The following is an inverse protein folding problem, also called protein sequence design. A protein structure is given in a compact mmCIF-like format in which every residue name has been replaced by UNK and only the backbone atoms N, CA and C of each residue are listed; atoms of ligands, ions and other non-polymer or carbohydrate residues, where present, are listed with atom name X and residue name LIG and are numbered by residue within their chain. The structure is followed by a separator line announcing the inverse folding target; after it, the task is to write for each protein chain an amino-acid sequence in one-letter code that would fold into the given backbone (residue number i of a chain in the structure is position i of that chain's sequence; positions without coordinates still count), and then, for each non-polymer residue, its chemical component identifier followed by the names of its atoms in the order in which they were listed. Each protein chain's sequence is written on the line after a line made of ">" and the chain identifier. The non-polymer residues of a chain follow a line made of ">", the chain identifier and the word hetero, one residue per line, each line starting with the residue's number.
data_IF_318406408269
#
_entry.id   IF_318406408269
#
_cell.length_a   1.000
_cell.length_b   1.000
_cell.length_c   1.000
_cell.angle_alpha   90.00
_cell.angle_beta   90.00
_cell.angle_gamma   90.00
#
_symmetry.space_group_name_H-M   'P 1'
#
loop_
_entity.id
_entity.type
_entity.pdbx_description
1 polymer ?
#
# COMPACT_ATOMS: atom_id res chain seq x y z
N UNK A 1 -22.08 38.54 35.15
CA UNK A 1 -20.31 38.49 35.70
C UNK A 1 -20.22 37.47 36.63
N UNK A 2 -19.46 36.42 36.50
CA UNK A 2 -19.44 35.19 37.35
C UNK A 2 -17.89 35.08 36.92
N UNK A 3 -16.76 35.60 37.68
CA UNK A 3 -15.30 35.78 37.82
C UNK A 3 -14.90 33.56 38.31
N UNK A 4 -14.50 32.62 37.48
CA UNK A 4 -13.80 31.70 37.95
C UNK A 4 -12.69 31.75 38.23
N UNK A 5 -12.02 31.74 39.39
CA UNK A 5 -10.60 31.34 39.83
C UNK A 5 -10.50 30.47 39.73
N UNK A 6 -8.78 30.13 38.78
CA UNK A 6 -8.40 28.75 38.88
C UNK A 6 -7.32 28.62 40.53
N UNK A 7 -7.08 27.77 40.90
CA UNK A 7 -5.60 27.21 42.16
C UNK A 7 -5.21 26.58 41.20
N UNK A 8 -3.49 27.01 41.00
CA UNK A 8 -2.73 26.70 40.73
C UNK A 8 -2.19 25.78 42.04
N UNK A 9 -1.74 24.40 41.59
CA UNK A 9 -0.77 23.40 42.02
C UNK A 9 0.22 23.22 41.08
N UNK A 10 1.30 23.31 41.98
CA UNK A 10 2.61 23.13 42.18
C UNK A 10 2.66 21.90 42.54
N UNK A 11 3.45 21.60 41.41
CA UNK A 11 3.96 19.53 41.79
C UNK A 11 5.37 19.76 41.73
N UNK A 12 6.29 19.13 42.45
CA UNK A 12 7.55 18.55 42.85
C UNK A 12 8.55 17.82 42.42
N UNK A 13 9.65 18.50 41.51
CA UNK A 13 10.68 17.43 41.13
C UNK A 13 10.93 16.36 41.89
N UNK A 14 11.36 15.56 42.17
CA UNK A 14 12.36 14.45 42.56
C UNK A 14 13.04 13.87 41.17
N UNK A 15 14.84 14.14 41.58
CA UNK A 15 15.57 13.77 40.52
C UNK A 15 15.93 12.74 41.41
N UNK A 16 16.34 11.38 40.52
CA UNK A 16 17.40 10.09 41.18
C UNK A 16 17.78 9.96 39.84
N UNK A 17 18.72 10.28 39.71
CA UNK A 17 20.42 9.48 39.99
C UNK A 17 20.59 8.32 40.14
N UNK A 18 21.80 7.76 38.97
CA UNK A 18 22.79 6.97 39.28
C UNK A 18 22.58 5.55 38.76
N UNK A 19 22.95 5.22 37.89
CA UNK A 19 24.57 4.60 37.59
C UNK A 19 24.27 3.45 37.97
N UNK A 20 25.09 2.38 37.08
CA UNK A 20 26.08 1.46 36.54
C UNK A 20 26.13 1.04 34.98
N UNK A 21 26.92 1.41 34.71
CA UNK A 21 27.91 0.94 33.46
C UNK A 21 29.00 -0.14 34.02
N UNK A 22 28.24 -1.83 33.64
CA UNK A 22 29.30 -2.71 34.14
C UNK A 22 29.50 -3.10 32.76
N UNK A 23 30.69 -2.70 32.38
CA UNK A 23 31.44 -3.39 31.30
C UNK A 23 32.00 -4.42 31.58
N UNK A 24 31.73 -5.65 31.35
CA UNK A 24 32.26 -7.29 30.94
C UNK A 24 32.77 -6.98 29.57
N UNK A 25 34.47 -6.70 30.04
CA UNK A 25 35.05 -7.36 29.25
C UNK A 25 35.26 -9.08 29.27
N UNK A 26 34.80 -9.83 27.91
CA UNK A 26 35.41 -11.71 28.19
C UNK A 26 35.94 -11.87 26.91
N UNK A 27 37.21 -11.70 27.18
CA UNK A 27 38.18 -12.13 25.79
C UNK A 27 38.09 -13.64 26.17
N UNK A 28 37.41 -14.13 25.42
CA UNK A 28 37.65 -15.78 25.14
C UNK A 28 38.27 -16.47 23.45
N UNK A 29 39.51 -16.90 24.14
CA UNK A 29 40.61 -17.41 23.47
C UNK A 29 40.19 -18.57 22.53
N UNK A 30 40.72 -18.43 20.80
CA UNK A 30 40.84 -19.61 19.81
C UNK A 30 41.08 -20.91 20.46
N UNK A 31 40.61 -21.64 20.35
CA UNK A 31 40.83 -23.24 20.56
C UNK A 31 41.05 -24.11 19.04
N UNK A 32 42.37 -23.92 19.24
CA UNK A 32 42.50 -24.63 17.94
C UNK A 32 42.46 -25.98 17.96
N UNK A 33 41.78 -27.05 17.19
CA UNK A 33 41.54 -28.38 17.22
C UNK A 33 41.29 -28.83 16.23
N UNK A 34 42.42 -29.34 15.61
CA UNK A 34 43.10 -30.25 14.26
C UNK A 34 41.95 -31.36 14.72
N UNK A 35 42.15 -31.71 12.75
CA UNK A 35 42.14 -32.83 11.93
C UNK A 35 41.46 -34.06 12.70
N UNK A 36 40.52 -34.97 12.42
CA UNK A 36 40.45 -36.30 12.75
C UNK A 36 39.62 -36.79 11.30
N UNK A 37 40.35 -37.49 10.09
CA UNK A 37 40.06 -38.74 9.45
C UNK A 37 39.12 -39.37 9.72
N UNK A 38 38.19 -39.68 9.28
CA UNK A 38 37.10 -40.96 8.84
C UNK A 38 36.53 -41.03 7.67
N UNK A 39 37.22 -41.80 6.69
CA UNK A 39 36.46 -42.09 5.60
C UNK A 39 35.61 -43.52 5.51
N UNK A 40 34.36 -43.49 6.05
CA UNK A 40 33.67 -44.51 5.31
C UNK A 40 32.88 -44.32 3.97
N UNK A 41 33.10 -44.59 3.03
CA UNK A 41 32.52 -45.40 1.64
C UNK A 41 31.57 -46.17 1.81
N UNK A 42 30.52 -45.76 0.94
CA UNK A 42 29.36 -47.09 0.03
C UNK A 42 27.98 -46.87 0.86
N UNK A 43 27.11 -46.29 0.35
CA UNK A 43 26.70 -47.00 -0.93
C UNK A 43 25.54 -45.51 -1.14
N UNK A 44 25.30 -45.61 -2.44
CA UNK A 44 24.90 -44.78 -3.15
C UNK A 44 23.17 -44.90 -3.01
N UNK A 45 21.95 -44.02 -2.44
CA UNK A 45 21.35 -43.32 -3.12
C UNK A 45 20.66 -41.80 -3.34
N UNK A 46 20.69 -41.97 -4.55
CA UNK A 46 20.19 -40.31 -4.83
C UNK A 46 18.81 -39.98 -4.09
N UNK A 47 19.31 -38.92 -3.29
CA UNK A 47 17.82 -38.71 -2.48
C UNK A 47 18.04 -36.88 -2.81
N UNK A 48 17.97 -36.16 -4.06
CA UNK A 48 17.79 -35.01 -4.45
C UNK A 48 16.88 -34.73 -5.23
N UNK A 49 15.67 -35.14 -6.17
CA UNK A 49 14.99 -34.32 -6.68
C UNK A 49 13.07 -34.82 -6.20
N UNK A 50 13.43 -34.72 -4.68
CA UNK A 50 11.39 -34.39 -4.45
C UNK A 50 11.10 -33.16 -3.73
N UNK A 51 12.60 -32.78 -3.40
CA UNK A 51 11.92 -31.47 -2.36
C UNK A 51 11.96 -30.05 -3.55
N UNK A 52 12.28 -30.13 -4.22
CA UNK A 52 12.13 -29.08 -5.69
C UNK A 52 11.35 -28.82 -5.98
N UNK A 53 9.97 -29.46 -6.47
CA UNK A 53 8.88 -29.79 -7.01
C UNK A 53 7.34 -29.22 -6.33
N UNK A 54 7.97 -29.16 -5.28
CA UNK A 54 6.40 -28.94 -4.20
C UNK A 54 6.67 -27.01 -4.07
N UNK A 55 7.86 -26.56 -4.34
CA UNK A 55 7.65 -25.23 -4.16
C UNK A 55 7.02 -24.28 -5.37
N UNK A 56 7.57 -24.41 -6.20
CA UNK A 56 6.83 -24.26 -7.60
C UNK A 56 5.15 -24.20 -8.19
N UNK A 57 5.02 -25.69 -7.20
CA UNK A 57 3.34 -25.62 -8.03
C UNK A 57 2.17 -24.72 -7.10
N UNK A 58 2.60 -23.84 -5.90
CA UNK A 58 1.49 -22.86 -5.23
C UNK A 58 1.78 -21.51 -6.04
N UNK A 59 2.95 -21.21 -6.69
CA UNK A 59 3.06 -19.83 -6.96
C UNK A 59 2.48 -19.76 -8.30
N UNK A 60 2.70 -20.45 -9.71
CA UNK A 60 1.96 -20.80 -10.32
C UNK A 60 0.24 -20.50 -10.49
N UNK A 61 -0.26 -21.41 -9.37
CA UNK A 61 -1.78 -20.92 -9.21
C UNK A 61 -1.74 -19.46 -8.68
N UNK A 62 -1.28 -19.13 -7.66
CA UNK A 62 -1.68 -17.50 -7.51
C UNK A 62 -1.24 -16.52 -8.81
N UNK A 63 -0.35 -16.95 -9.77
CA UNK A 63 0.15 -15.86 -10.41
C UNK A 63 -1.32 -16.62 -12.17
N UNK A 64 -1.76 -17.45 -11.78
CA UNK A 64 -2.65 -17.27 -12.97
C UNK A 64 -4.54 -16.99 -12.40
N UNK A 65 -4.29 -17.16 -11.39
CA UNK A 65 -5.96 -16.37 -10.98
C UNK A 65 -5.94 -14.57 -10.76
N UNK A 66 -4.02 -14.81 -10.77
CA UNK A 66 -4.14 -12.96 -10.90
C UNK A 66 -4.43 -12.46 -12.44
N UNK A 67 -4.25 -13.59 -13.58
CA UNK A 67 -4.23 -13.04 -14.58
C UNK A 67 -5.47 -13.27 -15.21
N UNK A 68 -6.45 -13.89 -14.72
CA UNK A 68 -7.87 -14.26 -15.69
C UNK A 68 -8.27 -13.08 -15.22
N UNK A 69 -8.16 -12.56 -14.13
CA UNK A 69 -8.98 -11.19 -13.45
C UNK A 69 -8.34 -9.43 -14.24
N UNK A 70 -7.01 -9.89 -14.46
CA UNK A 70 -5.91 -8.57 -14.91
C UNK A 70 -6.88 -8.04 -16.26
N UNK A 71 -7.35 -9.00 -16.87
CA UNK A 71 -7.51 -8.81 -18.72
C UNK A 71 -8.60 -8.06 -18.70
N UNK A 72 -9.79 -8.62 -17.91
CA UNK A 72 -10.95 -7.84 -18.19
C UNK A 72 -11.10 -6.38 -17.79
N UNK A 73 -10.18 -6.23 -16.89
CA UNK A 73 -10.47 -4.38 -16.04
C UNK A 73 -9.17 -3.76 -16.42
N UNK A 74 -8.79 -3.72 -17.70
CA UNK A 74 -7.44 -2.78 -18.09
C UNK A 74 -8.54 -0.84 -18.11
N UNK A 75 -8.35 -0.68 -17.17
CA UNK A 75 -8.45 1.33 -16.80
C UNK A 75 -7.17 1.89 -17.11
N UNK A 76 -6.52 1.26 -17.51
CA UNK A 76 -4.88 2.42 -17.70
C UNK A 76 -5.00 2.70 -19.40
N UNK A 77 -5.87 1.30 -20.56
CA UNK A 77 -5.50 1.91 -21.95
C UNK A 77 -6.77 2.58 -22.39
N UNK A 78 -7.47 2.58 -21.56
CA UNK A 78 -9.13 3.45 -21.89
C UNK A 78 -9.50 4.70 -21.37
N UNK A 79 -9.55 5.62 -23.05
CA UNK A 79 -9.74 7.06 -22.89
C UNK A 79 -10.94 6.89 -22.24
N UNK A 80 -10.75 8.09 -21.37
CA UNK A 80 -11.60 8.98 -20.57
C UNK A 80 -11.90 9.95 -20.60
N UNK A 81 -13.26 10.82 -20.42
CA UNK A 81 -13.33 12.45 -20.33
C UNK A 81 -13.09 12.57 -18.95
N UNK A 82 -12.97 13.95 -18.90
CA UNK A 82 -12.88 14.34 -17.41
C UNK A 82 -14.79 14.53 -17.11
N UNK A 83 -15.45 14.55 -15.85
CA UNK A 83 -16.74 14.06 -15.57
C UNK A 83 -16.79 14.57 -13.85
N UNK A 84 -17.40 15.62 -13.84
CA UNK A 84 -18.13 16.76 -13.11
C UNK A 84 -19.32 15.92 -12.27
N UNK A 85 -18.84 15.68 -11.28
CA UNK A 85 -20.05 14.90 -10.10
C UNK A 85 -20.31 16.31 -9.19
N UNK A 86 -21.30 16.68 -8.66
CA UNK A 86 -21.49 17.75 -8.16
C UNK A 86 -21.24 17.38 -6.03
N UNK A 87 -21.46 15.68 -6.31
CA UNK A 87 -20.98 15.32 -4.84
C UNK A 87 -19.67 14.92 -3.99
N UNK A 88 -18.53 15.08 -5.73
CA UNK A 88 -17.20 14.82 -5.00
C UNK A 88 -16.69 16.35 -5.85
N UNK A 89 -16.06 17.33 -4.91
CA UNK A 89 -16.19 18.57 -5.68
C UNK A 89 -14.70 18.62 -4.20
N UNK A 90 -13.80 17.93 -3.67
CA UNK A 90 -12.59 18.14 -3.12
C UNK A 90 -11.49 18.50 -3.75
N UNK A 91 -10.66 19.13 -3.95
CA UNK A 91 -9.38 19.43 -4.33
C UNK A 91 -8.32 18.54 -4.23
N UNK A 92 -7.50 18.05 -5.05
CA UNK A 92 -6.65 16.74 -5.31
C UNK A 92 -7.39 15.70 -5.57
N UNK A 93 -8.86 15.73 -5.60
CA UNK A 93 -9.59 14.69 -6.21
C UNK A 93 -10.11 14.89 -8.00
N UNK A 94 -9.73 14.14 -8.96
CA UNK A 94 -10.15 13.87 -10.42
C UNK A 94 -11.03 13.24 -10.16
N UNK A 95 -12.53 12.82 -11.23
CA UNK A 95 -13.50 12.14 -11.62
C UNK A 95 -13.52 12.16 -13.05
N UNK A 96 -12.97 10.76 -13.80
CA UNK A 96 -12.72 10.65 -15.21
C UNK A 96 -13.69 9.00 -15.59
N UNK A 97 -14.22 9.56 -16.55
CA UNK A 97 -15.23 8.07 -17.16
C UNK A 97 -15.69 7.96 -19.03
N UNK A 98 -15.81 6.63 -18.76
CA UNK A 98 -16.33 6.56 -20.22
C UNK A 98 -17.56 5.77 -20.42
N UNK A 99 -17.94 4.85 -21.35
CA UNK A 99 -18.92 3.86 -21.19
C UNK A 99 -18.32 2.28 -20.12
N UNK A 100 -16.97 2.54 -20.25
CA UNK A 100 -16.80 0.79 -19.06
C UNK A 100 -16.64 1.38 -18.31
N UNK A 101 -15.97 2.46 -17.75
CA UNK A 101 -15.63 3.09 -16.36
C UNK A 101 -15.63 3.82 -16.31
N UNK A 102 -15.78 4.41 -14.60
CA UNK A 102 -15.56 5.25 -14.06
C UNK A 102 -14.57 5.26 -12.78
N UNK A 103 -13.72 6.38 -13.02
CA UNK A 103 -12.37 6.64 -12.19
C UNK A 103 -12.53 7.65 -11.17
N UNK A 104 -12.23 7.43 -9.95
CA UNK A 104 -11.37 8.68 -9.06
C UNK A 104 -10.16 8.62 -9.00
N UNK A 105 -9.71 9.63 -9.42
CA UNK A 105 -8.24 9.78 -8.87
C UNK A 105 -7.89 10.87 -7.91
N UNK A 106 -6.94 10.12 -6.83
CA UNK A 106 -6.92 10.71 -5.50
C UNK A 106 -5.48 11.40 -5.60
N UNK A 107 -5.09 12.64 -4.70
CA UNK A 107 -3.67 12.31 -5.16
C UNK A 107 -3.04 12.38 -3.75
N UNK A 108 -1.55 11.80 -3.91
CA UNK A 108 -1.49 11.15 -2.68
C UNK A 108 -1.24 11.83 -1.41
N UNK A 109 -1.27 13.16 -1.75
CA UNK A 109 -0.54 14.16 -0.63
C UNK A 109 -1.87 14.11 -0.15
N UNK A 110 -2.95 14.18 -0.35
CA UNK A 110 -4.53 14.08 -0.12
C UNK A 110 -4.67 12.39 1.05
N UNK A 111 -4.07 11.65 0.67
CA UNK A 111 -4.38 10.65 1.81
C UNK A 111 -3.20 10.02 2.67
N UNK A 112 -2.34 10.27 2.08
CA UNK A 112 -0.87 9.98 2.57
C UNK A 112 -0.23 10.95 2.98
N UNK A 113 0.83 11.13 4.26
CA UNK A 113 1.86 11.04 4.21
C UNK A 113 2.62 10.37 3.47
N UNK A 114 4.33 11.97 3.69
CA UNK A 114 5.57 11.14 2.48
C UNK A 114 6.06 9.92 2.98
N UNK A 115 6.28 8.93 1.64
CA UNK A 115 6.90 7.93 2.07
C UNK A 115 6.10 6.79 2.96
N UNK A 116 4.48 7.11 3.45
CA UNK A 116 3.73 6.68 3.92
C UNK A 116 2.47 5.94 3.32
N UNK A 117 1.75 4.93 4.03
CA UNK A 117 0.83 4.07 3.30
C UNK A 117 -0.21 3.99 4.41
N UNK A 118 -0.15 4.71 5.26
CA UNK A 118 -1.38 5.01 6.10
C UNK A 118 -2.13 6.09 5.77
N UNK A 119 -3.06 5.85 5.65
CA UNK A 119 -4.72 6.91 5.48
C UNK A 119 -4.56 7.32 6.08
N UNK A 120 -4.59 9.13 6.05
CA UNK A 120 -4.46 10.53 7.18
C UNK A 120 -6.35 10.27 7.60
N UNK A 121 -6.03 11.08 8.85
CA UNK A 121 -7.63 11.73 9.14
C UNK A 121 -8.15 12.71 8.00
N UNK A 122 -7.40 13.48 7.81
CA UNK A 122 -7.65 14.49 6.78
C UNK A 122 -8.20 13.83 5.12
N UNK A 123 -7.77 12.83 5.11
CA UNK A 123 -8.60 12.12 3.57
C UNK A 123 -9.88 11.59 3.93
N UNK A 124 -10.72 11.34 5.43
CA UNK A 124 -11.85 10.53 5.38
C UNK A 124 -13.08 11.49 4.56
N UNK A 125 -13.41 12.41 3.96
CA UNK A 125 -14.14 13.55 3.88
C UNK A 125 -13.77 13.14 2.39
N UNK A 126 -12.64 13.20 1.56
CA UNK A 126 -12.32 12.42 0.47
C UNK A 126 -12.95 11.31 -0.24
N UNK A 127 -12.63 10.39 0.68
CA UNK A 127 -13.04 8.99 1.07
C UNK A 127 -14.55 8.55 1.11
N UNK A 128 -15.24 9.22 2.10
CA UNK A 128 -16.61 9.04 2.43
C UNK A 128 -17.24 9.77 1.30
N UNK A 129 -17.13 11.22 0.27
CA UNK A 129 -17.32 11.33 -0.71
C UNK A 129 -17.56 10.40 -1.85
N UNK A 130 -16.29 9.66 -2.13
CA UNK A 130 -16.44 8.63 -3.17
C UNK A 130 -17.08 7.62 -2.81
N UNK A 131 -16.68 7.10 -1.71
CA UNK A 131 -17.80 5.62 -1.77
C UNK A 131 -19.14 6.06 -1.68
N UNK A 132 -19.68 7.21 -1.37
CA UNK A 132 -20.83 7.82 -1.40
C UNK A 132 -21.13 7.66 -2.90
N UNK A 133 -20.72 8.47 -3.68
CA UNK A 133 -20.77 8.76 -5.06
C UNK A 133 -21.32 7.11 -5.68
N UNK A 134 -20.00 6.39 -5.25
CA UNK A 134 -19.94 4.67 -5.87
C UNK A 134 -21.09 4.01 -5.58
N UNK A 135 -21.30 3.87 -4.73
CA UNK A 135 -22.51 3.47 -3.55
C UNK A 135 -24.01 3.45 -4.33
N UNK A 136 -24.11 5.49 -4.53
CA UNK A 136 -25.51 6.00 -4.87
C UNK A 136 -25.56 5.58 -6.33
N UNK A 137 -23.98 5.83 -7.48
CA UNK A 137 -23.97 5.36 -8.90
C UNK A 137 -24.48 4.24 -9.41
N UNK A 138 -23.53 3.41 -8.74
CA UNK A 138 -22.80 1.69 -8.95
C UNK A 138 -22.70 0.79 -7.77
N UNK A 139 -24.17 0.82 -7.35
CA UNK A 139 -24.79 -0.66 -7.04
C UNK A 139 -24.23 -1.63 -7.53
N UNK A 140 -23.91 -2.43 -6.63
CA UNK A 140 -23.29 -4.25 -6.98
C UNK A 140 -22.25 -3.79 -7.99
N UNK A 141 -21.72 -3.10 -8.67
CA UNK A 141 -20.19 -3.24 -9.71
C UNK A 141 -19.40 -3.12 -8.61
N UNK A 142 -18.59 -3.85 -9.35
CA UNK A 142 -16.85 -3.87 -8.65
C UNK A 142 -16.17 -3.03 -8.97
N UNK A 143 -15.17 -2.56 -8.02
CA UNK A 143 -14.36 -1.35 -7.95
C UNK A 143 -13.23 -2.00 -7.92
N UNK A 144 -11.84 -1.59 -8.19
CA UNK A 144 -10.89 -1.49 -7.96
C UNK A 144 -9.95 -0.42 -7.82
N UNK A 145 -8.97 -0.55 -6.84
CA UNK A 145 -8.23 0.45 -6.38
C UNK A 145 -6.70 0.37 -6.50
N UNK A 146 -5.96 1.34 -7.47
CA UNK A 146 -4.63 0.97 -8.02
C UNK A 146 -4.02 2.09 -7.69
N UNK A 147 -2.65 1.58 -7.25
CA UNK A 147 -1.94 2.61 -7.08
C UNK A 147 -0.75 2.68 -7.55
N UNK A 148 -0.28 3.94 -7.61
CA UNK A 148 0.90 4.39 -8.82
C UNK A 148 1.82 5.53 -7.59
N UNK A 149 2.67 5.02 -8.35
CA UNK A 149 4.40 6.43 -7.63
C UNK A 149 5.08 6.73 -8.85
N UNK A 150 5.40 8.35 -8.82
CA UNK A 150 6.63 8.66 -9.89
C UNK A 150 7.73 7.65 -9.81
N UNK A 151 8.31 8.24 -11.03
CA UNK A 151 10.02 7.75 -11.41
C UNK A 151 11.43 7.65 -10.47
N UNK A 152 11.02 8.08 -9.07
CA UNK A 152 11.88 8.35 -8.34
C UNK A 152 12.25 7.17 -7.55
N UNK A 153 13.43 6.55 -6.96
CA UNK A 153 13.59 5.32 -6.90
C UNK A 153 14.04 3.83 -6.85
N UNK A 154 13.63 2.88 -6.10
CA UNK A 154 13.79 1.30 -6.83
C UNK A 154 12.04 1.17 -7.47
N UNK A 155 12.26 0.43 -8.75
CA UNK A 155 10.81 -0.02 -9.05
C UNK A 155 10.47 -1.24 -8.49
N UNK A 156 10.93 -1.55 -7.97
CA UNK A 156 10.39 -2.79 -6.95
C UNK A 156 9.81 -1.96 -5.93
N UNK A 157 10.51 -0.61 -4.86
CA UNK A 157 10.33 0.08 -4.11
C UNK A 157 9.03 0.91 -4.44
N UNK A 158 9.27 1.20 -5.69
CA UNK A 158 7.67 2.20 -5.76
C UNK A 158 6.58 0.86 -6.20
N UNK A 159 6.48 -0.24 -6.63
CA UNK A 159 5.48 -0.98 -6.65
C UNK A 159 5.46 -1.73 -5.82
N UNK A 160 5.84 -2.09 -4.65
CA UNK A 160 5.46 -2.32 -3.36
C UNK A 160 4.71 -1.35 -2.09
N UNK A 161 5.29 0.27 -2.14
CA UNK A 161 4.64 1.16 -1.65
C UNK A 161 2.90 1.42 -2.35
N UNK A 162 3.52 1.34 -3.68
CA UNK A 162 1.82 1.78 -4.49
C UNK A 162 0.53 0.59 -4.08
N UNK A 163 1.53 -0.63 -3.57
CA UNK A 163 0.61 -1.37 -3.32
C UNK A 163 0.14 -1.75 -1.88
N UNK A 164 1.15 -1.09 -1.17
CA UNK A 164 0.85 -0.83 -0.17
C UNK A 164 -0.53 -0.26 0.52
N UNK A 165 -0.50 1.36 -0.35
CA UNK A 165 -0.91 2.21 -0.59
C UNK A 165 -2.68 1.86 -0.86
N UNK A 166 -2.52 1.10 -2.18
CA UNK A 166 -3.97 0.84 -2.37
C UNK A 166 -4.58 -0.54 -2.16
N UNK A 167 -3.90 -1.15 -1.00
CA UNK A 167 -4.56 -2.17 0.07
C UNK A 167 -5.04 -1.20 1.52
N UNK A 168 -4.23 -0.05 1.73
CA UNK A 168 -4.71 0.54 2.79
C UNK A 168 -6.13 1.63 2.60
N UNK A 169 -5.92 1.91 1.60
CA UNK A 169 -7.53 2.49 0.72
C UNK A 169 -8.98 1.53 0.63
N UNK A 170 -8.14 0.12 -0.25
CA UNK A 170 -9.30 -0.28 0.32
C UNK A 170 -10.31 -1.16 1.33
N UNK A 171 -8.82 -1.17 2.53
CA UNK A 171 -9.38 -1.60 3.74
C UNK A 171 -10.15 -0.41 4.36
N UNK A 172 -9.53 0.60 4.23
CA UNK A 172 -10.51 2.09 4.79
C UNK A 172 -11.91 1.96 4.14
N UNK A 173 -12.23 2.04 2.82
CA UNK A 173 -13.45 1.55 2.15
C UNK A 173 -14.35 0.47 2.88
N UNK A 174 -13.97 -0.50 2.99
CA UNK A 174 -14.09 -1.62 3.66
C UNK A 174 -14.35 -1.45 5.09
N UNK A 175 -13.24 -0.91 6.25
CA UNK A 175 -13.61 -0.79 7.44
C UNK A 175 -14.30 0.35 7.92
N UNK A 176 -14.39 1.71 7.28
CA UNK A 176 -14.55 3.05 7.37
C UNK A 176 -16.25 3.24 6.59
N UNK A 177 -15.83 2.88 5.70
CA UNK A 177 -17.21 3.45 4.82
C UNK A 177 -18.01 2.30 4.53
N UNK A 178 -17.73 1.45 4.90
CA UNK A 178 -18.86 -0.05 4.52
C UNK A 178 -19.25 -0.62 3.68
N UNK A 179 -18.34 -0.36 2.89
CA UNK A 179 -17.92 -0.90 1.42
C UNK A 179 -17.83 -2.42 1.60
N UNK A 180 -18.74 -3.24 0.55
CA UNK A 180 -18.88 -4.79 0.35
C UNK A 180 -17.62 -5.02 -0.12
N UNK A 181 -16.54 -5.66 0.69
CA UNK A 181 -15.24 -6.35 0.55
C UNK A 181 -14.77 -7.31 -0.69
N UNK A 182 -15.94 -8.06 -1.65
CA UNK A 182 -16.09 -8.94 -2.16
C UNK A 182 -16.07 -8.33 -3.57
N UNK A 183 -16.54 -6.50 -3.52
CA UNK A 183 -16.64 -6.30 -5.02
C UNK A 183 -15.32 -5.33 -4.86
N UNK A 184 -14.22 -5.02 -3.62
CA UNK A 184 -13.24 -4.43 -3.84
C UNK A 184 -12.02 -5.34 -3.91
N UNK A 185 -10.98 -5.13 -5.28
CA UNK A 185 -9.68 -5.64 -5.72
C UNK A 185 -9.01 -4.63 -5.45
N UNK A 186 -7.67 -4.68 -5.58
CA UNK A 186 -6.40 -3.76 -5.75
C UNK A 186 -5.19 -4.51 -6.70
N UNK A 187 -4.64 -3.05 -7.25
CA UNK A 187 -3.84 -3.56 -7.91
C UNK A 187 -2.28 -2.77 -8.25
N UNK A 188 -1.50 -2.40 -8.60
CA UNK A 188 -0.23 -1.78 -8.30
C UNK A 188 0.70 -1.80 -9.55
N UNK A 189 0.82 -0.85 -10.41
CA UNK A 189 1.56 -0.23 -11.10
C UNK A 189 2.80 0.50 -10.76
N UNK A 190 2.95 1.05 -9.49
CA UNK A 190 3.95 1.86 -9.30
C UNK A 190 4.52 3.03 -10.19
N UNK A 191 5.40 2.84 -10.92
CA UNK A 191 6.25 3.78 -12.13
C UNK A 191 5.69 3.82 -13.51
N UNK A 192 4.83 2.67 -13.41
CA UNK A 192 4.99 2.04 -15.13
C UNK A 192 3.70 2.45 -15.51
N UNK A 193 2.77 3.04 -15.20
CA UNK A 193 2.26 4.22 -16.05
C UNK A 193 1.58 5.32 -15.34
N UNK A 194 2.55 6.66 -15.93
CA UNK A 194 2.95 8.07 -15.54
C UNK A 194 1.32 8.49 -15.99
N UNK A 195 0.78 9.31 -15.84
CA UNK A 195 0.08 10.43 -16.53
C UNK A 195 0.40 11.96 -17.09
N UNK A 196 1.60 12.25 -16.37
CA UNK A 196 2.41 13.53 -16.20
C UNK A 196 4.06 13.21 -16.49
N UNK A 197 4.72 13.94 -16.91
CA UNK A 197 6.29 13.75 -16.76
C UNK A 197 6.79 14.08 -15.57
N UNK A 198 7.64 12.99 -15.59
CA UNK A 198 8.39 12.67 -14.33
C UNK A 198 9.46 13.82 -14.51
N UNK A 199 10.22 14.62 -15.44
CA UNK A 199 11.09 15.35 -15.36
C UNK A 199 10.59 16.60 -14.42
N UNK A 200 9.72 16.92 -14.13
CA UNK A 200 9.38 18.15 -13.69
C UNK A 200 8.68 17.57 -11.86
N UNK A 201 8.74 18.46 -10.64
CA UNK A 201 7.90 18.36 -9.66
C UNK A 201 6.07 18.40 -9.48
N UNK A 202 6.06 18.68 -10.26
CA UNK A 202 4.43 18.91 -10.55
C UNK A 202 3.63 17.80 -11.44
N UNK A 203 4.75 17.18 -12.67
CA UNK A 203 3.77 15.84 -12.98
C UNK A 203 4.93 14.84 -12.01
N UNK A 204 5.59 14.79 -11.29
CA UNK A 204 6.17 13.60 -10.22
C UNK A 204 4.76 13.36 -9.20
N UNK A 205 3.91 14.74 -8.96
CA UNK A 205 3.07 14.72 -8.18
C UNK A 205 1.71 14.00 -8.70
N UNK A 206 1.56 14.66 -9.31
CA UNK A 206 0.36 13.88 -10.54
C UNK A 206 0.21 12.70 -10.69
N UNK A 207 1.82 11.78 -10.76
CA UNK A 207 1.69 10.29 -11.15
C UNK A 207 1.98 9.99 -10.14
N UNK A 208 2.34 10.46 -9.01
CA UNK A 208 2.10 9.77 -7.16
C UNK A 208 0.32 10.03 -6.91
N UNK A 209 -0.46 8.99 -7.25
CA UNK A 209 -1.61 8.79 -7.06
C UNK A 209 -2.80 7.32 -6.47
N UNK A 210 -3.51 7.67 -5.90
CA UNK A 210 -4.73 6.32 -6.00
C UNK A 210 -5.55 6.80 -6.86
N UNK A 211 -6.05 5.56 -7.95
CA UNK A 211 -7.30 5.86 -8.24
C UNK A 211 -7.90 4.79 -8.29
N UNK A 212 -9.05 5.05 -8.08
CA UNK A 212 -11.01 4.48 -7.79
C UNK A 212 -11.56 4.39 -8.81
N UNK A 213 -11.42 2.71 -9.20
CA UNK A 213 -12.18 2.42 -10.66
C UNK A 213 -13.10 1.56 -10.44
N UNK A 214 -14.65 1.78 -10.89
CA UNK A 214 -15.61 1.00 -11.38
C UNK A 214 -15.98 0.84 -12.49
N UNK A 215 -16.17 -0.42 -12.23
CA UNK A 215 -16.51 -1.30 -14.11
C UNK A 215 -17.83 -1.31 -13.79
N UNK A 216 -18.37 -0.70 -14.78
CA UNK A 216 -19.73 -0.36 -15.07
C UNK A 216 -20.21 -1.50 -15.99
N UNK A 217 -19.66 -2.47 -16.68
CA UNK A 217 -20.23 -3.64 -17.36
C UNK A 217 -20.39 -5.22 -16.65
#
# INVERSE_FOLDING_TARGET
>A
MTKITYPLLAAVLLLASCSDLKKSDDKTTLGDATADTAVVARTGATVGDVATSAANSVDSAASKVGSAVGDAFDVTKAKMADVKLPEVSLSGVTVRGNEDYQVYGVDEKVLFDTDKAVVKPSAAEALKQISASINKRYPGKDVRVLGFADSRGDKSYNRDLSKQRAEAVKNYLVTTDKMVADRLSTEAFGETQPVATNATPSGRQENRRVEIAVHLK
#
